data_IF_259426292611
#
_entry.id   IF_259426292611
#
_cell.length_a   1.000
_cell.length_b   1.000
_cell.length_c   1.000
_cell.angle_alpha   90.00
_cell.angle_beta   90.00
_cell.angle_gamma   90.00
#
_symmetry.space_group_name_H-M   'P 1'
#
loop_
_entity.id
_entity.type
_entity.pdbx_description
1 polymer ?
#
# COMPACT_ATOMS: atom_id res chain seq x y z
N UNK A 1 1.27 -19.32 -16.23
CA UNK A 1 0.85 -18.02 -15.92
C UNK A 1 1.08 -16.83 -16.45
N UNK A 2 1.40 -16.40 -17.65
CA UNK A 2 1.84 -15.08 -18.15
C UNK A 2 1.42 -14.07 -16.94
N UNK A 3 2.81 -13.31 -16.61
CA UNK A 3 2.50 -12.00 -16.16
C UNK A 3 3.59 -11.31 -16.76
N UNK A 4 2.60 -9.10 -16.41
CA UNK A 4 3.49 -8.19 -16.58
C UNK A 4 3.78 -7.66 -15.52
N UNK A 5 5.42 -7.19 -15.41
CA UNK A 5 5.31 -6.40 -14.49
C UNK A 5 5.42 -4.70 -14.72
N UNK A 6 4.62 -3.99 -14.31
CA UNK A 6 4.33 -2.23 -14.11
C UNK A 6 5.19 -1.66 -12.90
N UNK A 7 6.54 -1.09 -13.62
CA UNK A 7 6.82 0.01 -12.38
C UNK A 7 6.41 1.36 -12.56
N UNK A 8 5.79 2.03 -11.70
CA UNK A 8 5.98 3.40 -12.05
C UNK A 8 7.30 4.18 -11.38
N UNK A 9 7.97 4.97 -11.61
CA UNK A 9 9.05 6.10 -11.22
C UNK A 9 8.68 7.33 -11.24
N UNK A 10 9.60 8.06 -10.54
CA UNK A 10 9.66 9.84 -10.56
C UNK A 10 10.70 9.96 -9.79
N UNK A 11 12.03 10.57 -10.68
CA UNK A 11 13.47 11.08 -10.00
C UNK A 11 13.97 10.08 -9.40
N UNK A 12 13.74 8.94 -9.67
CA UNK A 12 14.38 7.73 -9.00
C UNK A 12 15.42 6.59 -10.02
N UNK A 13 16.65 7.10 -10.35
CA UNK A 13 16.70 6.52 -11.45
C UNK A 13 17.67 4.81 -10.51
N UNK A 14 18.09 5.54 -9.57
CA UNK A 14 19.08 4.07 -8.62
C UNK A 14 18.51 3.09 -8.22
N UNK A 15 17.16 4.08 -7.42
CA UNK A 15 16.32 2.51 -6.60
C UNK A 15 15.64 1.71 -7.60
N UNK A 16 15.16 2.33 -8.73
CA UNK A 16 14.86 1.83 -10.40
C UNK A 16 15.42 0.10 -10.38
N UNK A 17 17.28 0.87 -10.35
CA UNK A 17 18.27 0.01 -11.13
C UNK A 17 18.03 -1.07 -10.17
N UNK A 18 18.14 -0.95 -8.94
CA UNK A 18 18.62 -2.10 -7.98
C UNK A 18 17.69 -2.86 -7.66
N UNK A 19 15.76 -2.25 -8.17
CA UNK A 19 14.78 -3.26 -8.23
C UNK A 19 14.85 -4.05 -9.81
N UNK A 20 15.06 -3.82 -10.53
CA UNK A 20 15.37 -4.28 -11.83
C UNK A 20 16.54 -5.12 -11.81
N UNK A 21 17.81 -5.16 -11.26
CA UNK A 21 19.12 -6.47 -10.77
C UNK A 21 18.04 -7.49 -10.06
N UNK A 22 17.30 -6.61 -8.87
CA UNK A 22 16.65 -7.77 -8.27
C UNK A 22 15.53 -8.88 -8.98
N UNK A 23 14.78 -8.42 -10.37
CA UNK A 23 14.16 -8.51 -11.04
C UNK A 23 15.08 -9.71 -12.23
N UNK A 24 16.04 -9.15 -12.57
CA UNK A 24 16.54 -10.28 -12.95
C UNK A 24 17.28 -11.23 -12.37
N UNK A 25 17.44 -11.57 -11.24
CA UNK A 25 17.59 -12.48 -10.52
C UNK A 25 16.54 -13.05 -9.83
N UNK A 26 15.34 -13.27 -10.39
CA UNK A 26 13.87 -14.89 -10.21
C UNK A 26 14.10 -15.44 -10.78
N UNK A 27 13.83 -16.21 -10.09
CA UNK A 27 13.36 -17.85 -10.30
C UNK A 27 12.62 -17.99 -11.78
N UNK A 28 11.35 -17.16 -12.10
CA UNK A 28 10.57 -16.99 -13.10
C UNK A 28 10.60 -15.58 -13.57
N UNK A 29 11.05 -15.27 -14.43
CA UNK A 29 11.36 -13.77 -15.22
C UNK A 29 9.88 -13.04 -15.90
N UNK A 30 9.03 -12.03 -15.40
CA UNK A 30 8.01 -11.15 -16.21
C UNK A 30 8.17 -11.06 -17.99
N UNK A 31 7.11 -12.21 -18.40
CA UNK A 31 6.74 -11.86 -19.77
C UNK A 31 6.91 -10.58 -20.78
N UNK A 32 6.70 -9.24 -19.78
CA UNK A 32 6.96 -8.04 -20.11
C UNK A 32 7.00 -7.03 -18.64
N UNK A 33 7.82 -6.14 -18.71
CA UNK A 33 8.42 -5.13 -17.51
C UNK A 33 8.03 -3.70 -18.92
N UNK A 34 6.84 -2.97 -18.01
CA UNK A 34 6.44 -1.17 -18.03
C UNK A 34 7.31 -0.52 -17.06
N UNK A 35 8.32 -0.07 -17.85
CA UNK A 35 8.34 1.57 -16.87
C UNK A 35 8.05 2.34 -17.29
N UNK A 36 6.85 2.85 -16.34
CA UNK A 36 6.22 4.26 -16.63
C UNK A 36 7.08 5.65 -16.01
N UNK A 37 7.52 6.66 -16.53
CA UNK A 37 8.60 7.22 -15.88
C UNK A 37 7.71 8.72 -16.06
N UNK A 38 7.44 8.92 -14.62
CA UNK A 38 6.86 10.56 -14.93
C UNK A 38 7.89 11.50 -14.86
N UNK A 39 9.44 11.50 -14.54
CA UNK A 39 10.58 12.14 -14.43
C UNK A 39 10.48 13.62 -15.18
N UNK A 40 10.88 14.57 -14.84
CA UNK A 40 11.10 16.00 -15.23
C UNK A 40 12.72 15.91 -16.45
N UNK A 41 13.59 14.81 -15.75
CA UNK A 41 14.57 14.78 -17.08
C UNK A 41 14.80 13.35 -17.02
N UNK A 42 16.33 13.19 -18.07
CA UNK A 42 16.57 12.06 -18.72
C UNK A 42 17.05 11.08 -17.62
N UNK A 43 17.36 11.18 -17.10
CA UNK A 43 18.46 10.49 -16.01
C UNK A 43 17.87 8.46 -15.88
N UNK A 44 16.41 8.49 -15.83
CA UNK A 44 15.91 7.26 -16.03
C UNK A 44 16.31 6.71 -17.17
N UNK A 45 15.76 7.20 -18.30
CA UNK A 45 16.34 6.53 -19.46
C UNK A 45 17.39 6.40 -20.05
N UNK A 46 18.74 7.36 -19.44
CA UNK A 46 20.33 6.89 -19.80
C UNK A 46 20.22 5.75 -19.04
N UNK A 47 19.75 5.29 -17.38
CA UNK A 47 20.23 4.65 -16.64
C UNK A 47 19.98 3.12 -17.53
N UNK A 48 18.74 2.94 -18.14
CA UNK A 48 18.51 2.16 -18.83
C UNK A 48 18.57 1.79 -20.59
N UNK A 49 19.21 2.64 -20.80
CA UNK A 49 20.02 2.85 -21.98
C UNK A 49 21.04 1.81 -22.05
N UNK A 50 22.39 1.90 -20.56
CA UNK A 50 23.51 1.48 -20.25
C UNK A 50 23.12 -0.12 -19.60
N UNK A 51 22.01 -0.14 -18.84
CA UNK A 51 21.77 -1.59 -18.08
C UNK A 51 20.27 -2.01 -19.46
N UNK A 52 21.02 -3.30 -19.87
CA UNK A 52 19.72 -3.86 -20.72
C UNK A 52 18.98 -5.36 -20.32
N UNK A 53 17.45 -4.73 -19.88
CA UNK A 53 16.68 -6.04 -19.05
C UNK A 53 16.30 -6.92 -20.37
N UNK A 54 15.81 -8.03 -20.44
CA UNK A 54 14.95 -8.95 -21.22
C UNK A 54 13.23 -8.12 -20.78
N UNK A 55 12.37 -8.17 -22.23
CA UNK A 55 10.92 -7.76 -22.08
C UNK A 55 10.76 -6.90 -21.54
N UNK A 56 11.45 -5.05 -21.55
CA UNK A 56 11.33 -3.96 -20.85
C UNK A 56 10.94 -3.08 -22.52
N UNK A 57 9.78 -2.52 -21.58
CA UNK A 57 9.46 -1.60 -22.21
C UNK A 57 9.49 -0.24 -22.08
N UNK A 58 10.48 0.90 -22.14
CA UNK A 58 10.59 2.14 -21.43
C UNK A 58 9.39 3.61 -21.68
N UNK A 59 8.67 3.54 -20.89
CA UNK A 59 7.55 5.16 -21.53
C UNK A 59 7.86 6.63 -20.36
N UNK A 60 8.19 7.37 -20.82
CA UNK A 60 7.99 8.77 -20.14
C UNK A 60 6.89 9.36 -20.87
N UNK A 61 5.98 9.62 -19.86
CA UNK A 61 4.89 9.98 -19.60
C UNK A 61 4.38 11.70 -19.62
N UNK A 62 3.49 12.03 -20.57
CA UNK A 62 3.34 13.01 -20.74
C UNK A 62 2.79 13.81 -19.72
N UNK A 63 3.07 14.98 -20.03
CA UNK A 63 2.02 16.05 -18.29
C UNK A 63 1.34 15.39 -17.68
N UNK A 64 0.03 15.57 -18.91
CA UNK A 64 -1.15 14.84 -18.41
C UNK A 64 -1.05 13.65 -17.99
N UNK A 65 -0.40 12.51 -17.79
CA UNK A 65 -0.53 11.43 -17.11
C UNK A 65 0.56 11.32 -15.81
N UNK A 66 1.41 12.13 -15.65
CA UNK A 66 1.85 12.14 -14.40
C UNK A 66 1.51 12.27 -13.17
N UNK A 67 1.50 11.61 -12.29
CA UNK A 67 1.48 10.93 -10.85
C UNK A 67 0.40 9.56 -10.47
N UNK A 68 0.89 9.12 -9.85
CA UNK A 68 0.85 7.60 -9.59
C UNK A 68 -0.47 6.83 -9.95
N UNK A 69 -1.65 7.61 -9.71
CA UNK A 69 -2.49 6.57 -10.54
C UNK A 69 -3.28 6.54 -12.02
N UNK A 70 -2.49 7.84 -12.47
CA UNK A 70 -2.32 8.07 -13.41
C UNK A 70 -1.29 7.02 -14.70
N UNK A 71 -0.08 7.16 -14.06
CA UNK A 71 0.74 6.36 -14.50
C UNK A 71 0.50 4.79 -14.56
N UNK A 72 -0.29 4.47 -13.09
CA UNK A 72 -0.71 3.01 -13.14
C UNK A 72 -1.57 2.91 -14.47
N UNK A 73 -2.62 3.66 -14.46
CA UNK A 73 -3.41 3.51 -15.43
C UNK A 73 -3.08 3.23 -16.92
N UNK A 74 -2.24 4.11 -17.56
CA UNK A 74 -0.85 4.58 -18.35
C UNK A 74 -0.72 3.30 -18.78
N UNK A 75 0.28 2.44 -17.97
CA UNK A 75 0.98 1.50 -18.15
C UNK A 75 -0.08 -0.04 -18.46
N UNK A 76 -1.70 -0.04 -17.58
CA UNK A 76 -2.27 -0.75 -17.91
C UNK A 76 -2.64 -1.09 -19.54
N UNK A 77 -2.81 0.41 -19.53
CA UNK A 77 -3.24 0.77 -21.51
C UNK A 77 -2.52 0.03 -22.53
N UNK A 78 -1.23 -0.41 -21.67
CA UNK A 78 0.15 -0.65 -22.71
C UNK A 78 -0.16 -2.61 -22.08
N UNK A 79 -0.42 -3.03 -21.23
CA UNK A 79 -0.38 -4.56 -21.16
C UNK A 79 -0.89 -5.49 -22.48
N UNK A 80 0.10 -6.43 -22.88
CA UNK A 80 0.29 -7.20 -23.64
C UNK A 80 -1.31 -8.22 -23.37
N UNK A 81 -1.54 -7.87 -24.61
CA UNK A 81 -3.04 -9.43 -24.67
C UNK A 81 -2.54 -10.32 -23.90
N UNK A 82 -1.70 -11.29 -23.99
CA UNK A 82 -1.68 -12.70 -23.61
C UNK A 82 -1.26 -12.54 -22.01
N UNK A 83 -1.34 -11.61 -21.20
CA UNK A 83 -1.27 -11.39 -19.84
C UNK A 83 -2.20 -11.79 -18.98
N UNK A 84 -2.17 -12.79 -18.07
CA UNK A 84 -2.90 -13.10 -16.66
C UNK A 84 -2.72 -12.38 -16.09
N UNK A 85 -1.15 -11.68 -15.61
CA UNK A 85 -1.83 -11.51 -13.87
C UNK A 85 -0.82 -10.05 -14.31
N UNK A 86 -1.12 -8.98 -13.97
CA UNK A 86 -0.64 -7.49 -13.92
C UNK A 86 -0.21 -7.21 -12.49
N UNK A 87 1.78 -7.46 -12.43
CA UNK A 87 2.31 -7.32 -10.88
C UNK A 87 2.81 -5.39 -10.77
N UNK A 88 2.38 -4.99 -9.67
CA UNK A 88 2.96 -3.49 -9.52
C UNK A 88 4.01 -3.76 -8.56
N UNK A 89 4.72 -3.14 -8.69
CA UNK A 89 5.80 -2.41 -7.49
C UNK A 89 6.54 -1.60 -7.20
N UNK A 90 6.55 -1.06 -6.51
CA UNK A 90 7.27 0.76 -6.17
C UNK A 90 8.92 0.32 -6.44
N UNK A 91 9.10 1.34 -7.37
CA UNK A 91 10.64 1.45 -7.67
C UNK A 91 11.83 1.59 -6.89
N UNK A 92 11.40 1.70 -5.51
CA UNK A 92 12.53 1.21 -3.93
C UNK A 92 12.30 0.09 -3.59
N UNK A 93 11.87 -0.92 -4.23
CA UNK A 93 11.71 -2.34 -3.49
C UNK A 93 13.09 -3.45 -3.99
N UNK A 94 13.44 -4.39 -3.46
CA UNK A 94 14.31 -5.34 -3.65
C UNK A 94 13.73 -6.68 -3.62
N UNK A 95 13.78 -7.33 -4.59
CA UNK A 95 12.87 -8.32 -4.26
C UNK A 95 13.82 -9.85 -3.90
N UNK A 96 13.69 -10.59 -3.05
CA UNK A 96 13.97 -11.89 -2.42
C UNK A 96 13.81 -12.74 -3.93
N UNK A 97 14.72 -13.77 -4.21
CA UNK A 97 14.70 -14.89 -5.16
C UNK A 97 13.69 -15.59 -6.04
N UNK A 98 12.76 -15.96 -5.61
CA UNK A 98 11.45 -16.49 -5.30
C UNK A 98 10.30 -15.71 -5.26
N UNK A 99 10.52 -14.12 -5.60
CA UNK A 99 9.07 -13.42 -4.66
C UNK A 99 7.80 -13.79 -5.77
N UNK A 100 7.99 -13.92 -7.46
CA UNK A 100 7.46 -14.12 -8.33
C UNK A 100 6.88 -15.10 -8.80
N UNK A 101 7.89 -16.14 -8.24
CA UNK A 101 7.45 -17.89 -8.18
C UNK A 101 6.30 -17.93 -7.08
N UNK A 102 6.43 -17.15 -6.15
CA UNK A 102 5.48 -17.00 -4.96
C UNK A 102 4.19 -16.22 -5.12
N UNK A 103 4.50 -15.20 -5.68
CA UNK A 103 2.65 -14.53 -6.57
C UNK A 103 1.99 -15.42 -7.21
N UNK A 104 2.83 -15.86 -8.38
CA UNK A 104 2.21 -16.65 -9.64
C UNK A 104 1.89 -17.96 -8.37
N UNK A 105 2.19 -19.10 -7.85
CA UNK A 105 2.09 -20.13 -7.01
C UNK A 105 0.62 -19.60 -6.35
N UNK A 106 0.46 -18.45 -5.95
CA UNK A 106 -0.45 -18.07 -4.50
C UNK A 106 -1.64 -17.65 -6.16
N UNK A 107 -1.85 -17.32 -6.80
CA UNK A 107 -3.05 -17.20 -7.32
C UNK A 107 -3.18 -18.82 -8.52
N UNK A 108 -2.15 -20.08 -8.55
CA UNK A 108 -2.66 -20.97 -8.60
C UNK A 108 -3.17 -21.86 -7.31
N UNK A 109 -2.98 -21.22 -6.38
CA UNK A 109 -3.96 -21.65 -5.39
C UNK A 109 -5.16 -21.90 -5.24
N UNK A 110 -5.85 -20.73 -5.32
CA UNK A 110 -6.97 -20.85 -5.81
C UNK A 110 -7.89 -19.98 -6.45
N UNK A 111 -8.81 -20.48 -7.76
CA UNK A 111 -9.20 -19.60 -8.20
C UNK A 111 -9.82 -18.56 -8.39
N UNK A 112 -10.65 -17.71 -7.02
CA UNK A 112 -11.03 -16.63 -6.55
C UNK A 112 -10.44 -16.27 -6.07
N UNK A 113 -9.11 -16.11 -6.06
CA UNK A 113 -7.95 -15.30 -5.97
C UNK A 113 -8.01 -14.37 -6.85
N UNK A 114 -8.14 -13.08 -6.97
CA UNK A 114 -7.72 -11.85 -7.88
C UNK A 114 -6.65 -10.92 -7.48
N UNK A 115 -6.76 -10.89 -6.19
CA UNK A 115 -5.33 -9.99 -5.82
C UNK A 115 -4.37 -10.67 -4.52
N UNK A 116 -3.37 -10.77 -4.96
CA UNK A 116 -2.41 -10.92 -4.21
C UNK A 116 -1.00 -10.20 -3.90
N UNK A 117 -0.35 -9.90 -2.43
CA UNK A 117 0.58 -8.91 -2.35
C UNK A 117 1.73 -9.81 -1.36
N UNK A 118 3.10 -9.25 -1.72
CA UNK A 118 3.95 -10.05 -1.00
C UNK A 118 4.28 -9.08 0.66
N UNK A 119 5.00 -9.38 0.95
CA UNK A 119 5.49 -8.89 2.52
C UNK A 119 7.11 -8.17 2.34
N UNK A 120 6.97 -7.21 3.31
CA UNK A 120 8.48 -6.05 3.04
C UNK A 120 9.14 -6.99 4.68
N UNK A 121 10.41 -7.69 4.58
CA UNK A 121 10.61 -8.52 4.84
C UNK A 121 12.14 -7.60 6.18
N UNK A 122 12.09 -6.10 5.87
CA UNK A 122 13.29 -5.37 6.60
C UNK A 122 11.94 -4.56 7.86
N UNK A 123 10.54 -4.33 7.05
CA UNK A 123 9.58 -3.73 8.30
C UNK A 123 8.90 -5.14 9.49
N UNK A 124 9.07 -6.02 9.24
CA UNK A 124 9.07 -6.86 9.86
C UNK A 124 9.09 -7.07 11.53
N UNK A 125 7.96 -7.06 12.52
CA UNK A 125 8.36 -6.90 13.53
C UNK A 125 8.01 -7.85 14.44
N UNK A 126 6.84 -9.36 14.13
CA UNK A 126 6.73 -10.35 14.41
C UNK A 126 7.39 -10.86 15.43
N UNK A 127 8.03 -11.70 16.56
CA UNK A 127 8.14 -12.32 17.43
C UNK A 127 7.49 -13.27 17.80
N UNK A 128 8.11 -15.04 18.18
CA UNK A 128 7.52 -16.23 18.05
C UNK A 128 7.23 -15.78 19.39
N UNK A 129 5.46 -16.14 20.07
CA UNK A 129 5.14 -16.06 21.19
C UNK A 129 6.26 -17.40 22.19
N UNK A 130 6.55 -17.31 23.16
CA UNK A 130 6.81 -18.06 23.96
C UNK A 130 6.15 -17.90 24.97
N UNK A 131 6.07 -19.50 25.50
CA UNK A 131 5.56 -19.97 26.14
C UNK A 131 5.28 -19.67 27.92
N UNK A 132 5.97 -19.15 28.31
CA UNK A 132 6.42 -19.27 29.58
C UNK A 132 6.52 -17.25 30.15
N UNK A 133 6.80 -16.59 29.01
CA UNK A 133 6.24 -15.00 28.92
C UNK A 133 4.83 -14.47 29.00
N UNK A 134 4.42 -13.88 29.70
CA UNK A 134 2.81 -13.08 29.84
C UNK A 134 3.17 -11.97 28.68
N UNK A 135 2.30 -11.81 27.61
CA UNK A 135 2.55 -10.08 27.04
C UNK A 135 1.23 -10.03 27.25
N UNK A 136 1.49 -8.37 27.06
CA UNK A 136 0.21 -7.14 27.99
C UNK A 136 -0.69 -7.26 26.76
N UNK A 137 -1.81 -7.46 26.49
CA UNK A 137 -2.42 -7.08 25.77
C UNK A 137 -2.96 -5.85 24.79
N UNK A 138 -2.35 -4.80 25.97
CA UNK A 138 -2.31 -3.13 25.48
C UNK A 138 -1.35 -2.96 25.04
N UNK A 139 0.09 -3.52 25.17
CA UNK A 139 1.26 -3.79 24.64
C UNK A 139 1.75 -4.47 23.33
N UNK A 140 1.02 -5.44 23.32
CA UNK A 140 1.00 -6.64 22.28
C UNK A 140 -0.17 -6.89 21.84
N UNK A 141 -0.18 -7.02 20.44
CA UNK A 141 -1.56 -7.69 19.58
C UNK A 141 -0.48 -9.28 19.38
N UNK A 142 -1.61 -10.46 19.50
CA UNK A 142 -1.34 -11.49 19.45
C UNK A 142 -1.89 -11.87 18.00
N UNK A 143 -1.29 -12.93 17.33
CA UNK A 143 -1.59 -13.88 16.14
C UNK A 143 -0.65 -14.70 15.75
N UNK A 144 -1.82 -15.55 15.47
CA UNK A 144 -1.00 -17.30 14.87
C UNK A 144 0.16 -17.84 15.82
N UNK A 145 0.02 -17.44 16.99
CA UNK A 145 1.18 -17.97 17.87
C UNK A 145 2.40 -16.96 17.88
N UNK A 146 2.37 -15.81 17.17
CA UNK A 146 3.17 -14.80 17.41
C UNK A 146 2.70 -13.29 17.54
N UNK A 147 3.60 -12.57 18.26
CA UNK A 147 3.45 -11.45 18.79
C UNK A 147 4.01 -10.06 18.82
N UNK A 148 3.25 -9.01 18.27
CA UNK A 148 3.84 -7.79 17.36
C UNK A 148 3.99 -6.71 18.28
N UNK A 149 4.58 -6.26 18.67
CA UNK A 149 4.56 -4.89 19.52
C UNK A 149 3.93 -3.77 19.13
N UNK A 150 3.07 -3.22 20.09
CA UNK A 150 2.42 -2.02 19.54
C UNK A 150 3.51 -0.97 19.53
N UNK A 151 3.24 0.26 19.01
CA UNK A 151 3.04 1.37 18.91
C UNK A 151 2.70 2.26 19.91
N UNK A 152 3.23 3.30 20.58
CA UNK A 152 1.91 4.36 21.54
C UNK A 152 0.81 5.17 20.95
N UNK A 153 0.55 5.49 19.46
CA UNK A 153 -0.74 5.22 18.82
C UNK A 153 -1.69 4.12 19.32
N UNK A 154 -1.20 2.70 18.87
CA UNK A 154 -1.55 1.75 19.41
C UNK A 154 -2.03 1.29 20.58
N UNK A 155 -1.33 1.43 21.58
CA UNK A 155 -1.20 1.59 23.17
C UNK A 155 -2.46 2.08 22.98
N UNK A 156 -2.47 3.00 23.03
CA UNK A 156 -3.54 4.17 23.51
C UNK A 156 -4.95 3.78 22.95
N UNK A 157 -5.20 3.29 21.42
CA UNK A 157 -6.30 2.38 21.25
C UNK A 157 -6.59 1.55 21.59
N UNK A 158 -5.76 1.04 22.11
CA UNK A 158 -6.23 -0.53 22.89
C UNK A 158 -6.51 -0.01 24.23
N UNK A 159 -5.88 1.30 24.55
CA UNK A 159 -7.00 1.46 26.01
C UNK A 159 -7.95 1.91 26.10
N UNK A 160 -8.36 2.53 25.07
CA UNK A 160 -9.79 3.10 24.95
C UNK A 160 -10.97 2.51 24.00
N UNK A 161 -10.41 1.26 23.50
CA UNK A 161 -11.08 0.36 23.44
C UNK A 161 -11.88 0.37 21.94
N UNK A 162 -10.63 1.29 20.95
CA UNK A 162 -10.78 1.93 19.61
C UNK A 162 -10.45 1.07 18.29
N UNK A 163 -9.54 -0.40 18.98
CA UNK A 163 -8.55 -0.70 18.32
C UNK A 163 -9.68 -2.14 17.95
N UNK A 164 -9.31 -2.30 16.26
CA UNK A 164 -10.24 -3.74 15.54
C UNK A 164 -9.61 -5.36 16.27
N UNK A 165 -11.09 -5.69 16.37
CA UNK A 165 -10.76 -7.41 16.42
C UNK A 165 -10.54 -8.37 15.24
N UNK A 166 -10.57 -7.62 14.27
CA UNK A 166 -10.02 -8.18 12.71
C UNK A 166 -8.57 -8.00 12.88
N UNK A 167 -8.14 -9.40 12.09
CA UNK A 167 -7.03 -9.22 11.52
C UNK A 167 -5.95 -8.51 11.11
N UNK A 168 -5.01 -8.55 10.65
CA UNK A 168 -3.91 -7.12 9.95
C UNK A 168 -4.57 -7.23 8.51
N UNK A 169 -4.70 -6.50 7.85
CA UNK A 169 -4.91 -6.28 6.16
C UNK A 169 -6.55 -6.10 5.93
N UNK A 170 -7.41 -6.52 7.17
CA UNK A 170 -8.84 -6.21 7.43
C UNK A 170 -9.43 -5.27 7.91
N UNK A 171 -10.42 -4.51 7.12
CA UNK A 171 -11.09 -3.19 7.31
C UNK A 171 -12.49 -3.35 8.27
N UNK A 172 -12.40 -2.99 9.59
CA UNK A 172 -13.74 -2.90 10.29
C UNK A 172 -14.57 -1.65 9.56
N UNK A 173 -15.83 -1.96 10.33
CA UNK A 173 -16.76 -0.93 9.76
C UNK A 173 -16.50 0.51 10.37
N UNK A 174 -15.73 1.00 10.77
CA UNK A 174 -15.07 2.14 11.85
C UNK A 174 -13.65 2.32 10.91
N UNK A 175 -13.35 1.90 9.80
CA UNK A 175 -12.20 2.20 9.10
C UNK A 175 -11.04 1.55 9.50
N UNK A 176 -10.40 2.09 10.27
CA UNK A 176 -9.20 2.19 11.13
C UNK A 176 -8.62 0.55 11.97
N UNK A 177 -8.39 -0.85 10.69
CA UNK A 177 -7.93 -1.42 10.99
C UNK A 177 -7.00 -1.69 11.85
N UNK A 178 -5.86 -3.10 11.96
CA UNK A 178 -4.65 -3.14 12.14
C UNK A 178 -3.66 -2.54 10.85
N UNK A 179 -2.53 -1.94 11.33
CA UNK A 179 -1.52 -1.73 10.70
C UNK A 179 -0.50 -2.23 10.97
N UNK A 180 -0.27 -3.11 11.57
CA UNK A 180 1.21 -4.56 11.38
C UNK A 180 0.88 -5.55 10.16
N UNK A 181 1.89 -5.61 9.59
CA UNK A 181 2.22 -6.36 8.57
C UNK A 181 2.05 -8.30 8.94
N UNK A 182 1.75 -8.89 8.36
CA UNK A 182 2.28 -10.63 8.82
C UNK A 182 3.04 -11.05 9.43
N UNK A 183 3.15 -12.33 10.28
CA UNK A 183 4.23 -12.91 10.75
C UNK A 183 4.89 -13.48 9.34
N UNK A 184 6.37 -13.97 9.19
CA UNK A 184 6.65 -15.09 8.23
C UNK A 184 6.88 -16.29 8.69
N UNK A 185 5.79 -16.95 8.56
CA UNK A 185 5.09 -17.97 8.99
C UNK A 185 4.55 -19.18 7.45
N UNK A 186 5.17 -18.54 6.41
CA UNK A 186 4.40 -19.36 4.86
C UNK A 186 3.27 -19.53 4.60
N UNK A 187 2.27 -18.86 5.44
CA UNK A 187 0.68 -18.66 4.87
C UNK A 187 0.30 -17.82 3.89
N UNK A 188 -0.90 -17.85 3.49
CA UNK A 188 -1.66 -17.13 2.62
C UNK A 188 -2.81 -16.75 3.71
N UNK A 189 -2.97 -15.26 3.83
CA UNK A 189 -4.04 -14.80 4.69
C UNK A 189 -5.02 -14.00 3.62
N UNK A 190 -6.15 -14.00 3.89
CA UNK A 190 -7.36 -13.46 2.93
C UNK A 190 -7.60 -12.50 3.71
N UNK A 191 -7.45 -10.79 3.18
CA UNK A 191 -7.11 -9.73 3.56
C UNK A 191 -8.19 -8.64 2.77
N UNK A 192 -9.11 -7.44 3.04
CA UNK A 192 -9.54 -6.61 2.78
C UNK A 192 -8.55 -5.15 1.64
N UNK A 193 -7.26 -5.18 2.07
CA UNK A 193 -6.76 -4.20 2.24
C UNK A 193 -5.25 -4.86 1.47
N UNK A 194 -4.63 -4.98 -0.18
CA UNK A 194 -3.36 -4.73 -0.29
C UNK A 194 -2.48 -3.82 -0.06
N UNK A 195 -0.89 -4.21 0.18
CA UNK A 195 -0.15 -2.70 0.29
C UNK A 195 0.20 -2.53 -1.22
N UNK A 196 0.49 -1.34 -1.68
CA UNK A 196 0.92 -0.85 -3.05
C UNK A 196 2.26 -0.78 -3.02
N UNK A 197 3.16 -1.22 -2.42
CA UNK A 197 4.75 -1.50 -2.79
C UNK A 197 4.67 -3.09 -3.35
N UNK A 198 3.81 -3.76 -2.93
CA UNK A 198 4.10 -4.97 -3.88
C UNK A 198 2.74 -5.56 -3.95
N UNK A 199 1.42 -5.15 -5.35
CA UNK A 199 0.28 -6.15 -5.17
C UNK A 199 0.15 -6.14 -6.68
N UNK A 200 -0.62 -7.74 -6.53
CA UNK A 200 -0.71 -8.40 -8.23
C UNK A 200 -1.82 -8.26 -8.20
N UNK A 201 -2.95 -7.90 -9.58
CA UNK A 201 -3.71 -8.63 -10.02
C UNK A 201 -4.50 -9.33 -11.04
N UNK A 202 -5.40 -10.17 -11.12
CA UNK A 202 -5.43 -11.04 -12.34
C UNK A 202 -6.32 -9.96 -13.21
N UNK A 203 -5.67 -10.07 -14.69
CA UNK A 203 -6.17 -9.01 -15.39
C UNK A 203 -7.27 -8.52 -16.01
N UNK A 204 -8.33 -9.85 -15.26
CA UNK A 204 -9.75 -9.29 -15.78
C UNK A 204 -10.20 -8.36 -14.72
N UNK A 205 -9.70 -7.89 -13.55
CA UNK A 205 -9.92 -7.08 -12.71
C UNK A 205 -9.66 -5.39 -13.57
N UNK A 206 -8.47 -5.35 -13.96
CA UNK A 206 -8.38 -4.45 -14.59
C UNK A 206 -9.42 -3.84 -16.17
N UNK A 207 -9.77 -5.03 -16.69
CA UNK A 207 -10.90 -5.18 -17.65
C UNK A 207 -12.27 -4.18 -17.02
N UNK A 208 -12.26 -4.21 -15.86
CA UNK A 208 -13.31 -3.90 -15.50
C UNK A 208 -13.17 -2.74 -14.55
N UNK A 209 -12.03 -2.07 -13.68
CA UNK A 209 -12.02 -1.13 -12.89
C UNK A 209 -10.84 -0.72 -13.19
N UNK A 210 -10.38 0.62 -12.99
CA UNK A 210 -8.94 1.25 -13.18
C UNK A 210 -8.59 2.06 -11.42
N UNK A 211 -7.64 2.74 -11.44
CA UNK A 211 -7.30 3.40 -10.25
C UNK A 211 -8.05 4.97 -10.52
N UNK A 212 -8.91 5.18 -9.08
CA UNK A 212 -9.62 6.07 -9.36
C UNK A 212 -8.61 7.57 -9.52
N UNK A 213 -9.40 8.26 -10.51
CA UNK A 213 -8.72 10.27 -10.30
C UNK A 213 -8.71 10.79 -9.59
N UNK A 214 -9.77 10.39 -8.28
CA UNK A 214 -9.91 11.01 -6.91
C UNK A 214 -8.42 10.90 -5.91
N UNK A 215 -7.45 9.70 -6.56
CA UNK A 215 -6.02 9.76 -5.64
C UNK A 215 -4.48 10.39 -6.58
N UNK A 216 -5.08 11.52 -7.79
CA UNK A 216 -3.95 12.06 -8.18
C UNK A 216 -3.08 12.56 -7.97
N UNK A 217 -1.88 12.79 -8.16
CA UNK A 217 -0.79 13.06 -7.37
C UNK A 217 0.10 12.04 -6.57
N UNK A 218 0.01 12.01 -5.37
CA UNK A 218 1.33 11.72 -4.65
C UNK A 218 0.04 10.29 -4.53
N UNK A 219 -1.17 10.18 -4.62
CA UNK A 219 -1.99 8.72 -4.60
C UNK A 219 -2.35 8.40 -3.09
N UNK A 220 -1.87 8.72 -2.05
CA UNK A 220 -2.17 8.34 -0.74
C UNK A 220 -3.44 7.72 -0.74
N UNK A 221 -3.41 6.23 -0.18
CA UNK A 221 -4.71 5.18 0.06
C UNK A 221 -5.16 4.77 -1.30
N UNK A 222 -4.67 5.18 -2.72
CA UNK A 222 -5.13 4.64 -3.74
C UNK A 222 -5.17 2.73 -3.97
N UNK A 223 -4.11 2.32 -3.64
CA UNK A 223 -3.91 1.16 -3.25
C UNK A 223 -5.16 0.49 -2.36
N UNK A 224 -5.41 1.00 -1.44
CA UNK A 224 -6.53 0.46 -0.17
C UNK A 224 -7.59 0.45 -0.90
N UNK A 225 -8.10 1.81 -1.87
CA UNK A 225 -9.38 1.89 -2.66
C UNK A 225 -9.35 0.66 -4.17
N UNK A 226 -8.37 0.49 -4.63
CA UNK A 226 -8.23 -0.44 -5.78
C UNK A 226 -8.43 -1.83 -5.06
N UNK A 227 -8.16 -2.32 -3.76
CA UNK A 227 -7.96 -3.48 -3.11
C UNK A 227 -9.34 -3.87 -2.74
N UNK A 228 -10.26 -2.43 -2.59
CA UNK A 228 -11.87 -2.63 -2.15
C UNK A 228 -12.40 -2.89 -3.11
N UNK A 229 -12.36 -2.30 -4.15
CA UNK A 229 -12.90 -2.39 -5.53
C UNK A 229 -12.99 -3.42 -6.22
N UNK A 230 -11.55 -4.19 -6.05
CA UNK A 230 -11.38 -5.84 -6.56
C UNK A 230 -12.11 -6.85 -6.12
N UNK A 231 -12.14 -6.46 -5.01
CA UNK A 231 -13.00 -7.92 -4.02
C UNK A 231 -14.77 -7.86 -4.69
N UNK A 232 -15.23 -7.44 -5.73
CA UNK A 232 -16.28 -7.38 -6.27
C UNK A 232 -16.26 -8.48 -7.53
N UNK A 233 -14.56 -8.86 -7.66
CA UNK A 233 -14.69 -10.11 -8.85
C UNK A 233 -13.74 -11.47 -7.74
N UNK A 234 -13.46 -11.18 -6.84
CA UNK A 234 -12.77 -12.41 -5.82
C UNK A 234 -11.77 -11.62 -4.72
N UNK A 235 -11.16 -12.59 -4.36
CA UNK A 235 -10.26 -12.40 -2.73
C UNK A 235 -9.25 -11.82 -3.31
N UNK A 236 -8.54 -11.24 -1.91
CA UNK A 236 -7.30 -10.46 -2.34
C UNK A 236 -6.88 -11.42 -0.52
N UNK A 237 -5.60 -11.50 -1.05
CA UNK A 237 -4.77 -12.22 -0.24
C UNK A 237 -3.12 -11.41 0.29
N UNK A 238 -2.64 -11.86 0.80
CA UNK A 238 -1.05 -11.55 1.34
C UNK A 238 -0.50 -13.35 1.17
N UNK A 239 0.57 -13.38 0.82
CA UNK A 239 1.31 -14.21 1.08
C UNK A 239 2.96 -14.52 1.15
N UNK A 240 2.98 -14.77 2.64
CA UNK A 240 4.17 -14.53 3.84
C UNK A 240 5.32 -15.16 3.06
N UNK A 241 5.30 -16.06 1.83
CA UNK A 241 6.49 -16.39 1.01
C UNK A 241 6.58 -15.87 -0.16
N UNK A 242 6.23 -14.67 -0.64
CA UNK A 242 6.50 -13.75 -1.74
C UNK A 242 7.60 -12.75 -0.49
N UNK A 243 8.58 -12.41 -0.58
CA UNK A 243 9.41 -11.64 0.36
C UNK A 243 10.21 -10.53 -0.46
N UNK A 244 10.37 -9.26 0.29
CA UNK A 244 10.68 -8.80 -0.11
C UNK A 244 11.78 -7.41 0.66
N UNK A 245 12.18 -6.47 -0.06
CA UNK A 245 12.58 -5.17 1.27
C UNK A 245 12.26 -3.86 0.32
N UNK A 246 12.21 -3.02 1.60
CA UNK A 246 11.33 -1.99 1.17
C UNK A 246 11.98 -1.00 1.99
N UNK A 247 12.94 0.07 0.85
CA UNK A 247 13.20 0.81 1.46
C UNK A 247 12.52 2.50 1.67
N UNK A 248 11.72 2.88 1.42
CA UNK A 248 10.85 4.19 1.50
C UNK A 248 11.74 4.90 1.10
N UNK A 249 12.10 5.42 -0.05
CA UNK A 249 12.71 6.76 -0.32
C UNK A 249 11.84 7.88 -0.40
N UNK A 250 12.89 8.90 0.21
CA UNK A 250 12.04 10.32 0.67
C UNK A 250 11.44 10.93 -0.34
N UNK A 251 12.33 10.97 -1.36
CA UNK A 251 11.93 11.61 -2.64
C UNK A 251 10.02 11.54 -3.09
N UNK A 252 9.78 12.85 -3.85
CA UNK A 252 8.13 13.01 -4.12
C UNK A 252 7.40 12.82 -3.31
N UNK A 253 7.63 12.97 -2.09
CA UNK A 253 6.32 13.12 -0.70
C UNK A 253 5.93 14.75 -0.90
N UNK A 254 4.72 14.41 -0.62
CA UNK A 254 3.94 16.02 -0.52
C UNK A 254 4.12 17.40 0.36
N UNK A 255 4.30 18.07 0.78
CA UNK A 255 4.52 18.89 1.75
C UNK A 255 3.04 18.29 2.89
N UNK A 256 3.77 18.43 3.99
CA UNK A 256 2.72 17.98 5.58
C UNK A 256 1.60 18.05 5.68
N UNK A 257 1.13 19.61 5.06
CA UNK A 257 -0.19 20.45 4.89
C UNK A 257 -1.18 19.62 3.76
N UNK A 258 -0.98 18.84 3.15
CA UNK A 258 -1.41 18.77 2.27
C UNK A 258 -1.76 16.76 2.33
N UNK A 259 -0.43 16.35 2.56
CA UNK A 259 -0.67 15.04 3.74
C UNK A 259 -1.39 14.87 4.14
N UNK A 260 -1.24 15.58 6.06
CA UNK A 260 -1.97 15.52 6.52
C UNK A 260 -3.44 15.73 6.02
N UNK A 261 -4.02 16.52 5.15
CA UNK A 261 -5.39 16.74 4.46
C UNK A 261 -5.97 15.61 3.88
N UNK A 262 -5.19 14.99 3.19
CA UNK A 262 -5.56 13.03 2.50
C UNK A 262 -5.47 12.45 3.55
N UNK A 263 -4.45 12.32 4.46
CA UNK A 263 -5.09 11.37 5.40
C UNK A 263 -6.50 11.27 5.63
N UNK A 264 -6.97 12.60 6.52
CA UNK A 264 -8.32 12.36 6.88
C UNK A 264 -9.03 11.98 5.44
N UNK A 265 -9.17 13.05 4.42
CA UNK A 265 -10.03 13.11 3.25
C UNK A 265 -10.06 11.56 2.43
N UNK A 266 -8.83 11.02 2.12
CA UNK A 266 -8.80 9.96 1.32
C UNK A 266 -8.93 8.89 2.59
N UNK A 267 -9.12 8.78 3.56
CA UNK A 267 -9.30 7.48 4.16
C UNK A 267 -10.40 7.51 4.82
N UNK A 268 -11.51 8.82 4.27
CA UNK A 268 -13.09 9.19 4.60
C UNK A 268 -13.38 8.61 3.26
N UNK A 269 -12.61 8.81 2.12
CA UNK A 269 -13.21 8.20 0.73
C UNK A 269 -13.31 6.58 0.91
N UNK A 270 -11.96 5.92 1.09
CA UNK A 270 -12.11 4.47 1.03
C UNK A 270 -12.73 3.67 2.10
N UNK A 271 -12.78 4.82 2.96
CA UNK A 271 -14.07 3.84 3.85
C UNK A 271 -15.26 3.81 3.80
N UNK A 272 -15.94 5.11 3.08
CA UNK A 272 -16.78 5.14 2.75
C UNK A 272 -17.18 3.99 1.14
N UNK A 273 -16.24 3.85 0.05
CA UNK A 273 -16.20 2.98 -0.49
C UNK A 273 -16.68 1.80 -0.20
N UNK A 274 -16.00 1.02 1.02
CA UNK A 274 -16.32 0.01 1.54
C UNK A 274 -17.34 -0.19 2.39
N UNK A 275 -17.82 0.84 3.06
CA UNK A 275 -18.85 0.87 3.54
C UNK A 275 -19.55 1.93 3.22
N UNK A 276 -20.81 1.94 2.16
CA UNK A 276 -21.58 3.08 2.06
C UNK A 276 -22.24 3.93 2.88
N UNK A 277 -22.94 2.83 3.93
CA UNK A 277 -23.83 3.39 5.03
C UNK A 277 -23.52 2.76 6.48
N UNK A 278 -21.94 2.96 6.97
CA UNK A 278 -21.82 2.38 8.14
C UNK A 278 -22.83 3.30 9.56
N UNK A 279 -22.82 2.21 10.52
CA UNK A 279 -24.04 2.44 11.65
C UNK A 279 -23.49 3.87 12.37
N UNK A 280 -24.37 4.59 13.53
CA UNK A 280 -24.01 5.63 14.28
C UNK A 280 -22.86 5.30 14.83
N UNK A 281 -22.51 4.20 15.45
CA UNK A 281 -21.52 3.69 16.42
C UNK A 281 -20.21 3.98 15.48
N UNK A 282 -20.03 3.47 14.19
CA UNK A 282 -19.26 3.39 13.59
C UNK A 282 -18.58 4.26 13.05
N UNK A 283 -19.56 5.10 12.84
CA UNK A 283 -19.46 7.16 12.64
C UNK A 283 -18.95 7.95 13.87
N UNK A 284 -19.20 7.37 14.92
CA UNK A 284 -18.42 7.91 16.08
C UNK A 284 -17.22 7.20 16.91
N UNK A 285 -17.01 6.16 16.42
CA UNK A 285 -15.50 5.30 16.49
C UNK A 285 -14.57 6.24 15.59
N UNK A 286 -14.92 6.04 14.13
CA UNK A 286 -14.65 6.66 13.14
C UNK A 286 -13.80 7.88 13.78
N UNK A 287 -15.01 9.19 13.63
CA UNK A 287 -14.42 10.95 14.79
C UNK A 287 -13.29 10.68 15.60
N UNK A 288 -13.63 9.79 17.07
CA UNK A 288 -12.72 9.58 17.63
C UNK A 288 -11.36 9.31 17.74
N UNK A 289 -11.36 8.58 16.65
CA UNK A 289 -9.94 8.06 16.00
C UNK A 289 -9.22 9.27 15.30
N UNK A 290 -10.05 9.68 14.34
CA UNK A 290 -9.36 10.86 13.34
C UNK A 290 -8.92 11.88 14.60
N UNK A 291 -9.87 12.24 15.50
CA UNK A 291 -9.61 13.43 16.61
C UNK A 291 -8.22 12.95 17.75
N UNK A 292 -8.50 11.30 17.81
CA UNK A 292 -6.92 11.20 18.77
C UNK A 292 -5.61 10.85 18.09
N UNK A 293 -5.68 10.85 16.29
CA UNK A 293 -4.38 10.26 15.96
C UNK A 293 -4.00 12.04 15.52
N UNK A 294 -5.14 12.79 14.95
CA UNK A 294 -5.18 14.40 15.22
C UNK A 294 -3.96 14.94 16.47
N UNK A 295 -4.33 14.69 17.64
CA UNK A 295 -3.81 14.96 18.84
C UNK A 295 -2.56 14.24 19.00
N UNK A 296 -2.67 13.23 18.72
CA UNK A 296 -1.37 12.49 19.16
C UNK A 296 -0.19 13.27 18.22
N UNK A 297 -0.28 13.54 16.88
CA UNK A 297 0.47 14.24 15.79
C UNK A 297 0.49 15.97 16.86
N UNK A 298 -0.69 16.03 16.98
CA UNK A 298 -0.02 17.95 17.83
C UNK A 298 1.04 17.70 18.70
N UNK A 299 0.23 16.98 19.69
CA UNK A 299 1.96 16.15 20.43
C UNK A 299 3.04 16.02 20.39
N UNK A 300 3.60 15.52 18.95
CA UNK A 300 4.96 15.37 18.78
C UNK A 300 5.39 16.95 18.00
N UNK A 301 4.83 18.00 18.07
CA UNK A 301 5.50 19.62 17.97
C UNK A 301 6.32 19.71 19.37
N UNK A 302 5.80 19.09 20.27
CA UNK A 302 6.40 19.14 22.02
C UNK A 302 7.70 18.29 21.90
N UNK A 303 7.61 16.78 21.17
CA UNK A 303 8.13 15.58 21.84
C UNK A 303 9.20 15.40 20.54
N UNK A 304 9.06 15.40 19.49
CA UNK A 304 10.19 15.20 18.29
C UNK A 304 11.26 17.25 17.55
N UNK A 305 12.31 16.59 17.30
CA UNK A 305 12.94 17.53 16.23
C UNK A 305 12.19 18.23 15.23
N UNK A 306 10.96 17.22 14.74
CA UNK A 306 10.72 17.68 13.22
C UNK A 306 8.88 18.78 13.90
N UNK A 307 9.03 19.63 14.37
CA UNK A 307 8.06 20.84 14.80
C UNK A 307 7.05 20.89 14.29
N UNK A 308 7.66 21.87 13.04
CA UNK A 308 7.27 22.36 11.88
C UNK A 308 6.62 21.50 10.92
N UNK A 309 7.14 20.05 10.62
CA UNK A 309 6.04 18.99 10.09
C UNK A 309 5.20 18.77 10.86
N UNK A 310 5.27 18.62 12.05
CA UNK A 310 4.09 17.98 13.15
C UNK A 310 2.86 19.57 13.12
N UNK A 311 3.62 20.71 13.13
CA UNK A 311 2.36 21.47 13.12
C UNK A 311 1.44 21.60 12.15
N UNK A 312 2.83 21.76 10.68
CA UNK A 312 1.79 21.88 9.52
C UNK A 312 0.64 20.15 8.96
N UNK A 313 1.27 19.34 9.18
CA UNK A 313 0.12 18.20 9.01
C UNK A 313 -0.98 18.20 10.16
N UNK A 314 -0.45 18.65 11.50
CA UNK A 314 -1.77 18.67 12.06
C UNK A 314 -2.97 19.63 11.79
N UNK A 315 -2.39 20.93 10.96
CA UNK A 315 -3.39 21.81 10.56
C UNK A 315 -3.94 20.98 9.16
N UNK A 316 -2.99 20.34 8.34
CA UNK A 316 -3.90 19.59 7.27
C UNK A 316 -4.64 18.81 7.68
N UNK A 317 -4.52 18.19 8.64
CA UNK A 317 -5.58 16.94 9.45
C UNK A 317 -6.95 17.44 10.13
N UNK A 318 -6.65 18.68 10.77
CA UNK A 318 -7.82 19.61 11.20
C UNK A 318 -8.73 19.95 10.03
N UNK A 319 -8.01 20.44 9.26
CA UNK A 319 -8.99 21.21 7.78
C UNK A 319 -9.47 20.47 7.13
N UNK A 320 -9.11 18.82 6.69
CA UNK A 320 -8.99 17.79 6.02
C UNK A 320 -10.82 17.08 6.72
N UNK A 321 -10.71 17.40 8.36
CA UNK A 321 -11.51 17.03 9.22
C UNK A 321 -12.51 17.43 8.70
N UNK A 322 -12.57 18.93 9.15
CA UNK A 322 -14.03 20.10 9.29
C UNK A 322 -14.73 20.03 7.47
N UNK A 323 -13.64 19.68 6.48
CA UNK A 323 -14.77 20.32 5.13
C UNK A 323 -15.17 18.88 4.83
N UNK A 324 -15.16 17.94 5.61
CA UNK A 324 -15.94 16.60 5.29
C UNK A 324 -17.40 17.23 5.94
N UNK A 325 -17.80 18.28 6.34
CA UNK A 325 -19.23 18.75 6.99
C UNK A 325 -19.56 19.48 5.47
N UNK A 326 -18.75 20.63 4.87
CA UNK A 326 -19.39 21.03 3.49
C UNK A 326 -19.08 20.18 1.94
N UNK A 327 -17.60 19.87 2.02
CA UNK A 327 -17.30 19.31 0.94
C UNK A 327 -17.06 17.90 1.38
N UNK A 328 -17.50 17.16 1.01
CA UNK A 328 -17.44 15.50 1.12
C UNK A 328 -16.63 15.05 -0.18
N UNK A 329 -15.76 14.12 -0.22
CA UNK A 329 -14.98 13.60 -1.50
C UNK A 329 -16.24 13.06 -2.52
N UNK A 330 -16.66 13.18 -3.19
CA UNK A 330 -17.02 12.19 -4.53
C UNK A 330 -16.90 10.88 -4.69
N UNK A 331 -17.96 9.68 -4.69
CA UNK A 331 -17.14 8.17 -4.72
C UNK A 331 -17.76 8.25 -6.03
#
# INVERSE_FOLDING_TARGET
MNFTLIVCTYMRPIPLLDLLNSVKSQTIYPNEILIIDGSTNNETEAILENNKFQNLQYFEVPNEHRGLTKQRNYGIARVGDITDVICFLDDDTILEPTYFEEIINTFHYDDEIVGVAGVAINEMRWIKKETNKKYSKYQFYEFEGYVYPEGARNILRNILGLQSNLGPGRMPEFSNGRTCGFPLNEKIYEVDLLIGMSFSFRKVVFDNIKFSHYFEGYGLYEDADFSIRAQQFGKNVITTKAKLLHYHDPSGRPNQYQYGKMVVRNGWYVWRVKYPNPSLKAKFKWNVIVILLTFIRFSNIFTTSKRQEAFTETMGRIVGWLSLSFNKPKR
#
